data_IF_953715329936
#
_entry.id   IF_953715329936
#
_cell.length_a   1.000
_cell.length_b   1.000
_cell.length_c   1.000
_cell.angle_alpha   90.00
_cell.angle_beta   90.00
_cell.angle_gamma   90.00
#
_symmetry.space_group_name_H-M   'P 1'
#
loop_
_entity.id
_entity.type
_entity.pdbx_description
1 polymer ?
#
# COMPACT_ATOMS: atom_id res chain seq x y z
N UNK A 1 -24.28 -6.24 -3.22
CA UNK A 1 -23.72 -6.51 -4.15
C UNK A 1 -22.42 -5.69 -4.08
N UNK A 2 -21.05 -6.66 -3.75
CA UNK A 2 -19.48 -5.54 -3.78
C UNK A 2 -18.79 -6.03 -5.19
N UNK A 3 -18.16 -4.68 -5.75
CA UNK A 3 -17.91 -4.68 -6.93
C UNK A 3 -16.23 -4.97 -6.57
N UNK A 4 -15.45 -5.53 -6.95
CA UNK A 4 -13.69 -5.31 -7.45
C UNK A 4 -13.43 -4.29 -8.73
N UNK A 5 -13.40 -3.10 -8.10
CA UNK A 5 -13.04 -2.10 -9.27
C UNK A 5 -11.72 -1.75 -9.32
N UNK A 6 -10.85 -1.87 -11.02
CA UNK A 6 -8.85 -1.04 -11.08
C UNK A 6 -9.31 -0.29 -11.86
N UNK A 7 -8.78 0.79 -11.13
CA UNK A 7 -8.53 1.95 -12.19
C UNK A 7 -7.41 2.47 -11.86
N UNK A 8 -6.98 3.63 -13.22
CA UNK A 8 -5.65 3.49 -13.87
C UNK A 8 -5.98 5.19 -13.52
N UNK A 9 -5.19 5.45 -12.66
CA UNK A 9 -4.51 6.71 -12.01
C UNK A 9 -3.79 8.11 -12.73
N UNK A 10 -3.76 8.43 -13.12
CA UNK A 10 -2.79 9.45 -13.43
C UNK A 10 -2.04 10.14 -12.33
N UNK A 11 -1.04 10.11 -11.72
CA UNK A 11 -0.63 10.82 -10.94
C UNK A 11 -0.26 12.48 -11.09
N UNK A 12 -0.06 12.71 -12.68
CA UNK A 12 0.37 14.19 -12.87
C UNK A 12 -0.98 15.26 -13.28
N UNK A 13 -1.99 14.48 -14.13
CA UNK A 13 -3.37 15.49 -13.79
C UNK A 13 -4.52 14.75 -12.91
N UNK A 14 -4.25 14.15 -11.76
CA UNK A 14 -4.57 14.04 -10.78
C UNK A 14 -6.19 13.60 -11.02
N UNK A 15 -5.83 12.58 -12.34
CA UNK A 15 -6.91 12.05 -13.00
C UNK A 15 -6.87 11.20 -12.60
N UNK A 16 -8.55 9.73 -12.39
CA UNK A 16 -8.34 8.45 -12.38
C UNK A 16 -9.34 8.39 -13.75
N UNK A 17 -9.59 7.01 -14.50
CA UNK A 17 -10.19 6.13 -15.21
C UNK A 17 -10.33 4.67 -14.91
N UNK A 18 -11.49 4.60 -15.15
CA UNK A 18 -12.39 3.16 -14.62
C UNK A 18 -11.29 2.16 -15.88
N UNK A 19 -10.73 1.19 -15.35
CA UNK A 19 -9.61 0.12 -16.18
C UNK A 19 -10.67 -1.10 -16.34
N UNK A 20 -11.21 -1.52 -15.50
CA UNK A 20 -12.20 -2.99 -15.00
C UNK A 20 -12.70 -2.95 -13.92
N UNK A 21 -14.10 -3.46 -14.18
CA UNK A 21 -15.20 -3.63 -13.12
C UNK A 21 -15.59 -5.12 -12.71
N UNK A 22 -15.73 -5.49 -12.09
CA UNK A 22 -16.12 -6.59 -11.90
C UNK A 22 -17.22 -7.06 -10.46
N UNK A 23 -17.96 -8.05 -10.33
CA UNK A 23 -18.63 -8.47 -9.77
C UNK A 23 -18.38 -9.03 -9.09
N UNK A 24 -18.26 -9.24 -7.80
CA UNK A 24 -17.55 -9.80 -6.29
C UNK A 24 -18.72 -11.14 -6.63
N UNK A 25 -18.63 -12.05 -6.73
CA UNK A 25 -20.02 -13.04 -6.33
C UNK A 25 -20.04 -13.28 -4.84
N UNK A 26 -21.78 -13.10 -4.17
CA UNK A 26 -22.10 -13.39 -3.23
C UNK A 26 -21.45 -14.48 -2.57
N UNK A 27 -20.92 -14.47 -1.62
CA UNK A 27 -20.25 -15.42 -0.24
C UNK A 27 -21.56 -15.92 0.04
N UNK A 28 -21.57 -17.38 0.43
CA UNK A 28 -22.38 -18.23 1.42
C UNK A 28 -21.85 -17.54 2.79
N UNK A 29 -21.00 -16.83 3.39
CA UNK A 29 -20.24 -16.51 4.12
C UNK A 29 -19.66 -14.91 4.13
N UNK A 30 -19.76 -14.21 4.33
CA UNK A 30 -19.38 -12.80 3.95
C UNK A 30 -17.99 -12.89 5.00
N UNK A 31 -16.42 -13.75 4.12
CA UNK A 31 -15.29 -13.82 4.51
C UNK A 31 -14.31 -12.93 3.84
N UNK A 32 -13.59 -12.31 4.29
CA UNK A 32 -12.81 -11.30 3.96
C UNK A 32 -12.12 -12.01 2.99
N UNK A 33 -11.23 -13.13 3.25
CA UNK A 33 -10.65 -13.80 2.29
C UNK A 33 -11.44 -13.91 0.75
N UNK A 34 -12.72 -14.41 0.53
CA UNK A 34 -13.49 -13.93 -0.83
C UNK A 34 -12.90 -12.71 -1.69
N UNK A 35 -13.22 -11.66 -0.74
CA UNK A 35 -12.91 -10.27 -0.67
C UNK A 35 -11.10 -10.34 -1.78
N UNK A 36 -10.49 -11.08 -0.54
CA UNK A 36 -9.17 -10.39 -1.12
C UNK A 36 -8.88 -11.35 -2.50
N UNK A 37 -9.40 -12.99 -2.17
CA UNK A 37 -9.45 -13.70 -3.15
C UNK A 37 -9.52 -13.33 -4.69
N UNK A 38 -10.96 -12.36 -4.69
CA UNK A 38 -11.33 -11.84 -5.70
C UNK A 38 -10.72 -10.79 -6.39
N UNK A 39 -10.04 -10.11 -5.47
CA UNK A 39 -9.16 -8.82 -5.99
C UNK A 39 -7.69 -9.72 -6.52
N UNK A 40 -7.31 -10.41 -6.18
CA UNK A 40 -5.97 -10.85 -6.67
C UNK A 40 -6.64 -11.45 -7.54
N UNK A 41 -7.53 -12.35 -7.90
CA UNK A 41 -8.20 -12.88 -9.42
C UNK A 41 -8.61 -11.57 -10.44
N UNK A 42 -8.91 -10.68 -10.00
CA UNK A 42 -9.13 -9.55 -11.03
C UNK A 42 -7.58 -8.86 -11.33
N UNK A 43 -7.07 -8.49 -10.70
CA UNK A 43 -5.04 -8.17 -11.19
C UNK A 43 -4.60 -9.46 -11.84
N UNK A 44 -5.08 -10.50 -11.68
CA UNK A 44 -4.27 -11.71 -12.49
C UNK A 44 -5.25 -11.87 -13.36
N UNK A 45 -6.39 -11.45 -14.08
CA UNK A 45 -6.78 -11.41 -15.05
C UNK A 45 -6.80 -10.16 -16.06
N UNK A 46 -6.55 -8.69 -15.80
CA UNK A 46 -6.11 -8.20 -15.77
C UNK A 46 -4.51 -8.34 -17.35
N UNK A 47 -3.85 -8.81 -16.53
CA UNK A 47 -2.76 -9.26 -16.99
C UNK A 47 -2.96 -10.05 -18.54
N UNK A 48 -4.10 -10.83 -18.29
CA UNK A 48 -4.40 -11.84 -19.27
C UNK A 48 -5.33 -11.27 -20.55
N UNK A 49 -5.65 -10.41 -20.06
CA UNK A 49 -6.38 -9.10 -21.16
C UNK A 49 -5.66 -8.55 -22.21
N UNK A 50 -5.76 -8.94 -23.17
CA UNK A 50 -5.49 -7.84 -23.98
C UNK A 50 -5.32 -6.47 -24.29
N UNK A 51 -4.85 -6.00 -23.07
CA UNK A 51 -4.41 -4.42 -22.61
C UNK A 51 -3.97 -3.94 -24.08
N UNK A 52 -3.96 -2.55 -24.52
CA UNK A 52 -3.46 -2.20 -26.01
C UNK A 52 -2.65 -1.20 -24.76
N UNK A 53 -3.27 -0.78 -23.69
CA UNK A 53 -2.15 0.69 -23.23
C UNK A 53 -0.93 -0.17 -21.91
N UNK A 54 0.24 0.17 -21.82
CA UNK A 54 1.12 -0.27 -21.14
C UNK A 54 0.61 0.03 -19.15
N UNK A 55 0.07 -0.81 -18.68
CA UNK A 55 -0.15 -1.18 -17.45
C UNK A 55 1.11 -0.87 -16.59
N UNK A 56 0.59 0.21 -16.10
CA UNK A 56 2.09 0.58 -14.78
C UNK A 56 2.06 -0.42 -13.54
N UNK A 57 3.25 -0.07 -13.09
CA UNK A 57 4.55 -1.41 -12.34
C UNK A 57 3.93 -1.21 -11.01
N UNK A 58 2.81 -0.25 -10.67
CA UNK A 58 2.44 -0.33 -9.18
C UNK A 58 0.71 -0.05 -9.12
N UNK A 59 0.48 -0.70 -7.96
CA UNK A 59 -1.35 -0.57 -7.91
C UNK A 59 -0.72 -0.42 -6.19
N UNK A 60 -1.77 1.12 -6.21
CA UNK A 60 -2.08 1.29 -4.35
C UNK A 60 -3.30 1.33 -4.62
N UNK A 61 -2.80 0.13 -2.76
CA UNK A 61 -4.38 -0.33 -2.39
C UNK A 61 -4.79 0.44 -0.96
N UNK A 62 -6.13 -0.03 -0.29
CA UNK A 62 -5.98 0.40 1.21
C UNK A 62 -5.20 -0.35 2.06
N UNK A 63 -5.69 0.18 3.20
CA UNK A 63 -5.21 -0.94 4.15
C UNK A 63 -5.35 -1.96 4.74
N UNK A 64 -7.08 -2.37 4.44
CA UNK A 64 -7.46 -3.68 4.33
C UNK A 64 -6.83 -4.66 3.08
N UNK A 65 -6.29 -4.20 2.10
CA UNK A 65 -5.42 -4.85 1.21
C UNK A 65 -3.99 -5.20 1.79
N UNK A 66 -4.15 -4.62 2.90
CA UNK A 66 -2.14 -4.77 3.29
C UNK A 66 -2.00 -6.29 4.06
N UNK A 67 -2.27 -7.18 3.41
CA UNK A 67 -2.53 -8.95 4.04
C UNK A 67 -1.38 -9.26 2.83
N UNK A 68 -0.89 -10.78 3.16
CA UNK A 68 -0.07 -11.19 2.94
C UNK A 68 -0.44 -11.85 1.61
N UNK A 69 -1.60 -12.29 1.84
CA UNK A 69 -2.14 -13.20 0.16
C UNK A 69 -2.44 -12.12 -0.56
N UNK A 70 -2.52 -10.75 -0.64
CA UNK A 70 -2.90 -10.11 -1.92
C UNK A 70 -1.95 -9.02 -2.29
N UNK A 71 -0.78 -9.42 -1.29
CA UNK A 71 0.60 -8.52 -1.45
C UNK A 71 1.10 -9.83 -2.66
N UNK A 72 1.29 -10.91 -2.10
CA UNK A 72 1.97 -12.41 -2.80
C UNK A 72 0.98 -12.02 -4.24
N UNK A 73 -0.07 -11.76 -4.06
CA UNK A 73 -0.83 -12.23 -5.69
C UNK A 73 -0.50 -11.61 -6.61
N UNK A 74 -0.81 -10.00 -6.19
CA UNK A 74 -0.40 -9.11 -6.72
C UNK A 74 1.27 -8.94 -7.48
N UNK A 75 1.68 -9.45 -6.50
CA UNK A 75 3.63 -9.51 -7.32
C UNK A 75 3.51 -10.72 -7.65
N UNK A 76 2.80 -11.59 -7.97
CA UNK A 76 3.06 -12.81 -8.75
C UNK A 76 2.63 -12.06 -10.13
N UNK A 77 1.17 -11.58 -10.34
CA UNK A 77 0.96 -10.66 -11.23
C UNK A 77 1.94 -9.52 -11.30
N UNK A 78 3.33 -9.50 -11.23
CA UNK A 78 4.48 -8.85 -11.81
C UNK A 78 4.01 -6.88 -11.68
N UNK A 79 3.12 -6.75 -10.24
CA UNK A 79 2.76 -5.30 -9.84
C UNK A 79 3.60 -5.53 -8.59
N UNK A 80 4.46 -4.19 -8.22
CA UNK A 80 4.60 -3.31 -6.81
C UNK A 80 3.20 -3.11 -6.04
N UNK A 81 3.12 -3.27 -5.24
CA UNK A 81 2.44 -2.64 -4.16
C UNK A 81 2.93 -1.76 -3.23
N UNK A 82 1.41 -0.70 -3.28
CA UNK A 82 1.35 0.78 -2.37
C UNK A 82 0.62 0.67 -1.32
N UNK A 83 0.57 0.75 -0.12
CA UNK A 83 -0.62 0.55 0.99
C UNK A 83 -0.42 1.13 2.38
N UNK A 84 -1.29 1.12 2.89
CA UNK A 84 -1.24 1.48 4.80
C UNK A 84 -0.96 1.02 5.29
N UNK A 85 -0.14 0.78 6.58
CA UNK A 85 -0.07 0.04 7.35
C UNK A 85 -1.17 1.18 8.77
N UNK A 86 -1.65 -0.69 9.61
CA UNK A 86 -1.83 -0.27 11.31
C UNK A 86 -1.10 0.94 12.13
N UNK A 87 -1.57 1.63 12.52
CA UNK A 87 -0.25 2.06 13.50
C UNK A 87 0.95 0.78 14.41
N UNK A 88 -0.01 -0.15 14.52
CA UNK A 88 0.34 -1.29 16.33
C UNK A 88 1.21 -2.50 14.46
N UNK A 89 1.57 -2.10 13.71
CA UNK A 89 2.36 -2.67 12.48
C UNK A 89 3.64 -3.59 13.47
N UNK A 90 3.63 -4.69 13.43
CA UNK A 90 4.76 -5.35 13.96
C UNK A 90 6.36 -5.60 12.73
N UNK A 91 6.65 -4.47 12.87
CA UNK A 91 8.38 -3.79 12.15
C UNK A 91 9.28 -4.37 12.59
N UNK A 92 10.58 -4.67 11.97
CA UNK A 92 11.63 -5.04 12.75
C UNK A 92 12.98 -4.08 11.45
N UNK A 93 13.74 -3.41 12.32
CA UNK A 93 14.87 -2.76 11.31
C UNK A 93 15.34 -4.37 10.74
N UNK A 94 16.18 -4.11 10.18
CA UNK A 94 17.63 -5.06 9.25
C UNK A 94 18.57 -5.53 10.10
N UNK A 95 18.88 -6.90 10.06
CA UNK A 95 20.26 -6.94 11.03
C UNK A 95 21.46 -6.69 9.98
N UNK A 96 22.13 -5.76 10.29
CA UNK A 96 23.52 -5.66 10.01
C UNK A 96 24.70 -6.07 10.75
N UNK A 97 25.27 -7.31 10.16
CA UNK A 97 26.44 -7.66 10.46
C UNK A 97 27.44 -7.02 11.25
N UNK A 98 28.34 -6.94 12.44
CA UNK A 98 29.14 -6.18 12.49
C UNK A 98 30.28 -6.65 11.63
N UNK A 99 31.41 -5.93 11.07
CA UNK A 99 32.19 -5.69 9.76
C UNK A 99 33.30 -6.79 10.55
N UNK A 100 33.53 -7.51 11.68
CA UNK A 100 34.21 -8.19 12.05
C UNK A 100 33.94 -9.69 12.87
N UNK A 101 32.14 -9.82 12.40
CA UNK A 101 31.81 -11.01 12.76
C UNK A 101 31.67 -12.07 11.89
N UNK A 102 32.94 -13.36 12.44
CA UNK A 102 32.87 -14.55 12.16
C UNK A 102 31.30 -15.20 11.75
N UNK A 103 31.09 -15.72 10.71
CA UNK A 103 30.19 -16.28 9.96
C UNK A 103 30.04 -17.71 10.72
N UNK A 104 29.02 -17.32 11.83
CA UNK A 104 28.27 -18.86 12.82
C UNK A 104 27.56 -19.69 11.72
N UNK A 105 27.95 -21.30 12.17
CA UNK A 105 27.28 -21.91 11.72
C UNK A 105 25.66 -21.91 12.09
N UNK A 106 24.39 -21.58 10.96
CA UNK A 106 23.30 -22.27 11.11
C UNK A 106 22.67 -20.91 10.00
N UNK A 107 21.25 -20.13 9.85
CA UNK A 107 20.98 -19.34 9.35
C UNK A 107 21.40 -18.19 9.62
N UNK A 108 21.69 -17.24 8.79
CA UNK A 108 22.40 -15.61 9.26
C UNK A 108 20.92 -15.18 10.17
N UNK A 109 21.05 -14.41 10.68
CA UNK A 109 19.83 -13.48 11.52
C UNK A 109 19.82 -12.71 10.34
N UNK A 110 18.22 -12.17 10.52
CA UNK A 110 17.28 -11.44 8.83
C UNK A 110 17.16 -9.93 9.49
N UNK A 111 17.00 -9.75 10.71
CA UNK A 111 15.94 -9.23 11.42
C UNK A 111 16.95 -8.48 12.58
N UNK A 112 17.05 -7.34 13.07
CA UNK A 112 17.09 -6.76 14.19
C UNK A 112 15.82 -6.39 15.18
N UNK A 113 16.17 -5.27 15.85
CA UNK A 113 15.48 -4.85 16.99
C UNK A 113 14.13 -4.96 16.31
N UNK A 114 12.57 -4.61 17.23
CA UNK A 114 11.46 -4.06 16.49
C UNK A 114 11.87 -2.43 16.69
N UNK A 115 10.88 -2.26 15.86
CA UNK A 115 10.77 -1.17 15.61
C UNK A 115 9.43 0.12 16.54
N UNK A 116 10.06 1.17 16.82
CA UNK A 116 8.74 1.79 18.06
C UNK A 116 8.10 2.79 17.40
N UNK A 117 7.00 2.74 16.59
CA UNK A 117 6.41 3.24 15.88
C UNK A 117 5.67 4.95 16.16
N UNK A 118 5.82 4.93 17.53
CA UNK A 118 5.64 6.29 18.33
C UNK A 118 7.21 7.52 18.06
N UNK A 119 7.75 6.22 18.18
CA UNK A 119 8.90 7.07 18.51
C UNK A 119 10.00 6.30 17.70
N UNK A 120 10.08 6.62 16.33
CA UNK A 120 11.08 5.79 14.99
C UNK A 120 12.01 6.96 15.15
N UNK A 121 12.98 6.22 15.04
CA UNK A 121 14.73 6.49 15.06
C UNK A 121 15.12 6.64 13.63
N UNK A 122 14.83 8.18 13.75
CA UNK A 122 14.91 9.10 12.23
C UNK A 122 16.60 9.00 11.37
N UNK A 123 17.93 8.45 12.10
CA UNK A 123 19.33 8.15 11.86
C UNK A 123 19.19 7.55 11.19
N UNK A 124 18.32 6.09 11.24
CA UNK A 124 17.85 4.99 10.13
C UNK A 124 17.10 5.36 9.15
N UNK A 125 16.16 6.83 8.67
CA UNK A 125 15.41 7.03 7.96
C UNK A 125 15.86 8.51 6.93
N UNK A 126 15.45 8.22 5.49
CA UNK A 126 15.50 9.64 4.93
C UNK A 126 14.47 10.31 5.28
N UNK A 127 14.87 11.88 5.58
CA UNK A 127 13.61 12.28 6.03
C UNK A 127 13.49 13.88 4.99
N UNK A 128 12.18 14.07 4.47
CA UNK A 128 11.48 15.11 3.64
C UNK A 128 10.65 15.83 4.24
N UNK A 129 10.93 17.08 4.23
CA UNK A 129 9.81 18.48 4.62
C UNK A 129 9.21 18.10 2.62
N UNK A 130 7.73 18.30 3.11
CA UNK A 130 7.21 18.59 2.06
C UNK A 130 6.30 19.75 1.74
N UNK A 131 5.62 20.01 3.23
CA UNK A 131 5.91 21.44 3.45
C UNK A 131 5.75 21.92 4.88
N UNK A 132 5.43 22.74 5.40
CA UNK A 132 5.20 23.34 6.97
C UNK A 132 4.61 22.02 7.68
N UNK A 133 3.57 21.11 7.47
CA UNK A 133 2.68 20.34 8.13
C UNK A 133 2.88 19.12 8.01
N UNK A 134 3.72 18.59 6.96
CA UNK A 134 3.77 17.60 6.53
C UNK A 134 5.20 17.12 6.55
N UNK A 135 5.94 16.25 6.81
CA UNK A 135 6.92 15.05 7.02
C UNK A 135 7.46 13.88 6.92
N UNK A 136 8.13 13.72 5.77
CA UNK A 136 8.21 12.01 5.44
C UNK A 136 8.87 11.65 6.07
N UNK A 137 9.23 9.97 6.93
CA UNK A 137 10.69 9.46 7.31
C UNK A 137 10.19 8.37 6.91
N UNK A 138 11.50 7.88 5.53
CA UNK A 138 11.48 6.39 4.63
C UNK A 138 12.55 5.64 5.06
N UNK A 139 12.33 4.51 4.86
CA UNK A 139 13.30 3.72 5.19
C UNK A 139 12.88 2.71 4.98
N UNK A 140 13.70 1.29 4.77
CA UNK A 140 13.97 -0.41 4.26
C UNK A 140 13.95 -0.81 5.53
N UNK A 141 12.45 -1.94 5.93
CA UNK A 141 12.07 -2.56 6.92
C UNK A 141 11.63 -3.92 6.53
N UNK A 142 11.54 -4.89 7.60
CA UNK A 142 11.31 -6.10 7.39
C UNK A 142 10.12 -6.25 7.92
N UNK A 143 9.25 -6.45 7.29
CA UNK A 143 7.65 -6.66 7.93
C UNK A 143 7.51 -8.01 8.57
N UNK A 144 7.28 -8.57 9.76
CA UNK A 144 7.00 -9.89 10.25
C UNK A 144 5.97 -10.69 9.28
N UNK A 145 4.51 -9.91 9.27
CA UNK A 145 3.65 -10.40 9.19
C UNK A 145 3.27 -11.13 7.39
N UNK A 146 4.30 -9.93 6.59
CA UNK A 146 4.75 -10.62 5.07
C UNK A 146 6.24 -11.20 4.37
N UNK A 147 6.19 -11.55 6.17
CA UNK A 147 7.71 -12.09 5.54
C UNK A 147 8.89 -11.34 4.46
N UNK A 148 8.55 -10.28 4.10
CA UNK A 148 9.72 -9.30 3.53
C UNK A 148 9.90 -8.43 3.62
N UNK A 149 11.04 -7.81 3.03
CA UNK A 149 11.58 -6.13 3.17
C UNK A 149 10.48 -5.32 2.61
N UNK A 150 9.91 -4.53 2.57
CA UNK A 150 9.16 -3.04 2.28
C UNK A 150 10.14 -1.75 2.56
N UNK A 151 9.58 -0.82 2.03
CA UNK A 151 9.87 0.80 1.81
C UNK A 151 8.75 0.86 2.75
N UNK A 152 8.80 1.46 4.23
CA UNK A 152 8.26 2.05 4.78
C UNK A 152 8.40 3.75 4.59
N UNK A 153 7.71 3.89 4.90
CA UNK A 153 7.37 6.07 4.88
C UNK A 153 6.30 6.15 6.29
N UNK A 154 7.12 6.86 7.24
CA UNK A 154 5.49 7.35 8.15
C UNK A 154 5.63 8.91 7.76
N UNK A 155 4.46 9.33 7.53
CA UNK A 155 4.11 10.68 7.27
C UNK A 155 3.38 11.39 8.21
N UNK A 156 4.08 12.09 8.66
CA UNK A 156 4.20 13.05 10.25
C UNK A 156 3.03 14.00 9.95
N UNK A 157 1.94 14.28 10.23
CA UNK A 157 0.97 15.53 9.96
C UNK A 157 0.64 16.44 11.76
N UNK A 158 1.44 17.29 11.46
CA UNK A 158 1.51 18.87 12.45
C UNK A 158 0.50 19.52 12.36
N UNK A 159 -0.47 19.31 13.12
CA UNK A 159 -1.90 20.82 13.19
C UNK A 159 -1.24 21.70 13.80
N UNK A 160 -1.94 22.91 13.95
CA UNK A 160 -1.75 24.87 14.10
C UNK A 160 -2.08 24.62 15.78
N UNK A 161 -2.39 23.72 16.12
CA UNK A 161 -2.24 23.23 17.54
C UNK A 161 -1.40 22.63 18.23
N UNK A 162 -0.19 22.36 17.36
CA UNK A 162 0.88 21.66 18.10
C UNK A 162 0.29 19.66 18.35
N UNK A 163 -0.70 19.37 17.95
CA UNK A 163 -1.30 17.79 17.93
C UNK A 163 -0.20 17.25 16.88
N UNK A 164 0.61 16.56 16.86
CA UNK A 164 1.06 15.46 15.83
C UNK A 164 0.32 14.75 15.66
N UNK A 165 0.11 13.96 14.20
CA UNK A 165 -0.13 12.20 13.73
C UNK A 165 0.68 11.47 12.99
N UNK A 166 0.26 10.01 13.08
CA UNK A 166 1.08 9.69 11.60
C UNK A 166 0.37 8.72 11.40
N UNK A 167 0.92 8.34 9.58
CA UNK A 167 0.22 7.23 9.39
C UNK A 167 1.45 6.95 8.38
N UNK A 168 1.18 5.34 8.35
CA UNK A 168 2.73 4.81 8.10
C UNK A 168 1.82 3.79 6.64
N UNK A 169 2.87 4.34 5.38
CA UNK A 169 3.10 4.22 4.39
C UNK A 169 3.96 2.81 3.68
N UNK A 170 3.80 2.04 2.83
CA UNK A 170 4.73 1.21 2.26
C UNK A 170 4.82 0.75 1.11
N UNK A 171 5.88 0.39 0.41
CA UNK A 171 6.30 -0.08 -0.73
C UNK A 171 6.78 -1.61 -0.78
N UNK A 172 6.10 -2.16 -1.68
CA UNK A 172 7.02 -3.83 -2.01
C UNK A 172 8.28 -3.43 -2.58
N UNK A 173 8.40 -2.28 -3.25
CA UNK A 173 9.70 -2.15 -4.40
C UNK A 173 10.42 -1.25 -3.03
N UNK A 174 11.52 -1.69 -3.08
CA UNK A 174 12.39 -1.19 -2.11
C UNK A 174 13.18 -0.33 -2.38
N UNK A 175 13.47 0.26 -3.65
CA UNK A 175 14.05 1.47 -4.35
C UNK A 175 13.33 2.33 -4.63
N UNK A 176 11.92 2.38 -4.73
CA UNK A 176 11.29 3.65 -4.72
C UNK A 176 11.43 4.49 -3.91
N UNK A 177 11.53 5.95 -4.72
CA UNK A 177 11.48 7.16 -3.52
C UNK A 177 10.52 7.70 -2.77
N UNK A 178 10.96 8.14 -1.58
CA UNK A 178 9.66 7.99 -0.53
C UNK A 178 8.65 9.14 -1.09
N UNK A 179 9.14 10.26 -1.28
CA UNK A 179 8.15 11.14 -1.93
C UNK A 179 7.42 10.97 -2.95
N UNK A 180 7.48 10.04 -4.45
CA UNK A 180 6.87 9.69 -5.36
C UNK A 180 6.12 8.18 -4.90
N UNK A 181 6.47 7.46 -3.63
CA UNK A 181 5.67 6.73 -2.80
C UNK A 181 4.52 6.83 -2.29
N UNK A 182 4.85 8.55 -1.30
CA UNK A 182 3.61 9.20 -0.88
C UNK A 182 2.59 9.80 -2.17
N UNK A 183 3.51 10.72 -2.88
CA UNK A 183 2.76 10.85 -4.09
C UNK A 183 1.46 9.77 -4.86
N UNK A 184 2.38 8.61 -4.86
CA UNK A 184 1.05 7.69 -5.21
C UNK A 184 0.19 7.30 -4.72
N UNK A 185 0.19 7.41 -3.46
CA UNK A 185 -0.47 6.64 -2.19
C UNK A 185 -1.95 7.95 -2.17
N UNK A 186 -1.01 8.69 -2.37
CA UNK A 186 -2.13 10.18 -2.42
C UNK A 186 -2.68 10.16 -3.51
N UNK A 187 -2.62 9.94 -4.49
CA UNK A 187 -3.27 9.97 -5.92
C UNK A 187 -4.64 8.91 -5.65
N UNK A 188 -4.09 7.95 -4.85
CA UNK A 188 -4.95 6.90 -4.88
C UNK A 188 -6.37 7.43 -4.29
N UNK A 189 -6.85 8.71 -3.72
CA UNK A 189 -8.20 8.61 -3.31
C UNK A 189 -9.06 9.52 -4.75
N UNK A 190 -8.16 9.45 -5.60
CA UNK A 190 -9.17 9.82 -7.21
C UNK A 190 -9.95 8.91 -7.25
N UNK A 191 -9.64 7.79 -6.77
CA UNK A 191 -10.99 6.29 -7.51
C UNK A 191 -12.39 6.45 -6.32
N UNK A 192 -12.50 7.83 -5.40
CA UNK A 192 -13.44 7.88 -4.84
C UNK A 192 -14.16 8.65 -5.43
N UNK A 193 -13.72 9.41 -6.44
CA UNK A 193 -14.74 10.69 -7.31
C UNK A 193 -15.45 9.49 -7.98
N UNK A 194 -14.42 8.87 -9.05
CA UNK A 194 -15.33 7.74 -10.10
C UNK A 194 -15.87 6.69 -9.40
N UNK A 195 -16.08 6.24 -8.00
CA UNK A 195 -17.02 5.76 -7.84
C UNK A 195 -18.14 6.71 -7.04
N UNK A 196 -18.03 7.80 -6.39
CA UNK A 196 -19.04 8.88 -6.75
C UNK A 196 -19.94 9.44 -7.94
N UNK A 197 -19.38 9.30 -9.48
CA UNK A 197 -19.50 9.59 -10.09
C UNK A 197 -20.53 8.25 -10.66
N UNK A 198 -20.06 7.19 -10.79
CA UNK A 198 -20.42 6.36 -10.94
C UNK A 198 -21.93 5.78 -9.76
N UNK A 199 -21.95 5.97 -8.99
CA UNK A 199 -23.05 6.09 -7.72
C UNK A 199 -24.13 7.19 -8.08
N UNK A 200 -23.61 8.30 -8.72
CA UNK A 200 -24.86 9.35 -8.91
C UNK A 200 -25.36 8.88 -10.78
N UNK A 201 -24.81 9.01 -11.28
CA UNK A 201 -24.67 8.05 -12.41
C UNK A 201 -25.92 6.88 -12.71
N UNK A 202 -25.77 5.98 -11.55
CA UNK A 202 -26.79 4.78 -11.62
C UNK A 202 -27.97 5.00 -10.77
N UNK A 203 -28.01 6.48 -10.39
CA UNK A 203 -28.94 6.50 -9.14
C UNK A 203 -29.06 5.45 -8.15
N UNK A 204 -28.34 4.89 -7.73
CA UNK A 204 -27.85 3.64 -5.91
C UNK A 204 -27.54 4.96 -4.99
N UNK A 205 -27.81 5.99 -5.19
CA UNK A 205 -28.07 7.10 -3.85
C UNK A 205 -29.62 7.73 -3.62
N UNK A 206 -30.55 7.40 -4.77
CA UNK A 206 -31.59 7.50 -5.29
C UNK A 206 -33.03 6.47 -4.73
N UNK A 207 -32.58 5.98 -3.78
CA UNK A 207 -33.60 4.86 -3.73
C UNK A 207 -34.81 5.09 -1.97
N UNK A 208 -35.44 6.43 -2.54
CA UNK A 208 -36.25 6.48 -1.40
C UNK A 208 -37.46 5.23 -0.87
N UNK A 209 -37.02 3.86 -0.59
CA UNK A 209 -37.82 3.51 -0.33
C UNK A 209 -37.74 2.92 1.49
#
# INVERSE_FOLDING_TARGET
MFESELVLVDATYHTAYTLSVKQVPPSRKDSEENTIDSAVNHIKMLKQERITIALPQYIASDGFYAKRRFINGALEAGFHVISKLRKDANLRYLYEPPRRQRKKRGRPRRYGSKINLDSLDLSKFFCYAIDEHIRLSGGIVYRVFLKRKIHLVSVTYADTAGKQSYALLFSTDVTLDVRTLYRYYTARFQIEFVFRDAKQFTGLTHCQA
#
